data_IF_957088068152
#
_entry.id   IF_957088068152
#
_cell.length_a   1.000
_cell.length_b   1.000
_cell.length_c   1.000
_cell.angle_alpha   90.00
_cell.angle_beta   90.00
_cell.angle_gamma   90.00
#
_symmetry.space_group_name_H-M   'P 1'
#
loop_
_entity.id
_entity.type
_entity.pdbx_description
1 polymer ?
#
# COMPACT_ATOMS: atom_id res chain seq x y z
N UNK A 1 33.04 -20.69 23.50
CA UNK A 1 31.89 -20.59 22.25
C UNK A 1 32.52 -21.19 21.26
N UNK A 2 31.81 -22.33 20.61
CA UNK A 2 32.48 -22.55 19.08
C UNK A 2 32.27 -21.45 17.74
N UNK A 3 32.46 -21.09 17.12
CA UNK A 3 32.65 -20.51 15.93
C UNK A 3 31.18 -21.35 15.16
N UNK A 4 30.24 -21.68 14.67
CA UNK A 4 29.99 -22.31 13.92
C UNK A 4 30.57 -21.86 12.38
N UNK A 5 31.17 -22.85 11.60
CA UNK A 5 31.75 -22.74 10.43
C UNK A 5 30.61 -22.12 9.53
N UNK A 6 31.30 -20.83 8.95
CA UNK A 6 30.69 -20.00 7.95
C UNK A 6 29.99 -20.98 6.95
N UNK A 7 30.00 -21.99 6.74
CA UNK A 7 29.30 -23.01 5.37
C UNK A 7 28.54 -24.64 5.99
N UNK A 8 28.28 -24.40 7.31
CA UNK A 8 27.37 -24.99 7.91
C UNK A 8 26.08 -24.91 7.92
N UNK A 9 24.84 -25.61 7.48
CA UNK A 9 23.84 -25.54 7.83
C UNK A 9 23.28 -25.58 9.19
N UNK A 10 22.56 -24.62 9.61
CA UNK A 10 22.22 -24.71 11.12
C UNK A 10 21.32 -26.69 11.77
N UNK A 11 21.49 -26.70 12.55
CA UNK A 11 21.32 -27.99 13.02
C UNK A 11 19.37 -28.54 12.87
N UNK A 12 18.51 -27.54 13.25
CA UNK A 12 17.14 -27.56 12.81
C UNK A 12 16.97 -27.21 11.49
N UNK A 13 17.64 -27.57 10.54
CA UNK A 13 17.23 -27.30 9.06
C UNK A 13 17.84 -29.00 8.57
N UNK A 14 16.67 -29.85 7.96
CA UNK A 14 16.73 -30.80 7.22
C UNK A 14 16.96 -30.83 5.78
N UNK A 15 17.31 -31.72 5.02
CA UNK A 15 17.37 -31.81 3.45
C UNK A 15 15.80 -31.81 2.92
N UNK A 16 14.80 -32.71 3.84
CA UNK A 16 14.06 -32.62 2.95
C UNK A 16 12.86 -31.82 3.27
N UNK A 17 12.85 -30.73 4.32
CA UNK A 17 11.96 -29.90 4.54
C UNK A 17 12.45 -28.79 3.59
N UNK A 18 13.33 -28.39 2.97
CA UNK A 18 13.99 -27.87 1.69
C UNK A 18 13.40 -27.96 0.35
N UNK A 19 12.73 -28.80 0.33
CA UNK A 19 12.36 -29.02 -1.08
C UNK A 19 13.27 -29.09 -2.50
N UNK A 20 12.46 -28.90 -3.39
CA UNK A 20 13.47 -28.73 -4.47
C UNK A 20 14.32 -27.73 -4.93
N UNK A 21 15.29 -27.16 -4.92
CA UNK A 21 15.83 -25.70 -5.49
C UNK A 21 15.20 -25.30 -6.95
N UNK A 22 14.52 -24.16 -6.88
CA UNK A 22 14.24 -23.46 -8.06
C UNK A 22 14.57 -22.71 -8.74
N UNK A 23 15.46 -21.85 -9.97
CA UNK A 23 16.81 -21.37 -10.07
C UNK A 23 15.60 -20.04 -10.61
N UNK A 24 15.64 -19.00 -10.09
CA UNK A 24 15.31 -17.47 -10.39
C UNK A 24 13.73 -17.94 -9.53
N UNK A 25 13.27 -18.26 -8.35
CA UNK A 25 12.60 -18.59 -7.80
C UNK A 25 11.33 -17.17 -7.76
N UNK A 26 12.18 -16.26 -7.06
CA UNK A 26 11.62 -14.92 -6.98
C UNK A 26 12.36 -14.29 -7.94
N UNK A 27 12.70 -14.14 -8.73
CA UNK A 27 13.55 -13.45 -9.84
C UNK A 27 12.27 -12.22 -10.39
N UNK A 28 11.44 -12.76 -10.92
CA UNK A 28 10.19 -11.44 -11.38
C UNK A 28 10.08 -10.82 -9.80
N UNK A 29 9.20 -11.26 -9.28
CA UNK A 29 9.15 -10.21 -8.29
C UNK A 29 10.35 -9.52 -7.59
N UNK A 30 11.47 -9.72 -7.67
CA UNK A 30 12.85 -9.11 -7.16
C UNK A 30 13.17 -7.78 -8.53
N UNK A 31 12.39 -8.53 -9.99
CA UNK A 31 12.64 -7.92 -10.90
C UNK A 31 11.57 -6.26 -11.01
N UNK A 32 10.46 -6.73 -10.39
CA UNK A 32 9.17 -6.00 -10.19
C UNK A 32 9.68 -4.68 -9.26
N UNK A 33 10.24 -5.04 -8.25
CA UNK A 33 11.02 -4.09 -6.86
C UNK A 33 9.96 -4.51 -6.18
N UNK A 34 10.55 -3.57 -5.01
CA UNK A 34 9.66 -3.23 -3.97
C UNK A 34 9.24 -2.24 -4.12
N UNK A 35 7.79 -1.82 -3.94
CA UNK A 35 7.01 -0.67 -3.89
C UNK A 35 6.92 0.04 -2.37
N UNK A 36 8.21 0.09 -1.91
CA UNK A 36 8.31 0.69 -1.00
C UNK A 36 8.71 1.90 -0.76
N UNK A 37 7.72 3.31 -0.69
CA UNK A 37 7.80 4.26 -0.64
C UNK A 37 7.89 4.94 0.73
N UNK A 38 9.69 5.09 0.88
CA UNK A 38 9.49 6.20 2.38
C UNK A 38 8.62 7.39 2.27
N UNK A 39 7.71 7.47 3.68
CA UNK A 39 7.36 8.24 3.74
C UNK A 39 8.12 9.83 4.72
N UNK A 40 7.71 11.10 4.62
CA UNK A 40 8.30 11.86 5.16
C UNK A 40 8.12 11.75 6.78
N UNK A 41 9.06 12.31 7.53
CA UNK A 41 8.89 12.31 9.23
C UNK A 41 7.97 12.88 9.56
N UNK A 42 7.26 13.83 9.48
CA UNK A 42 6.16 14.54 9.54
C UNK A 42 5.20 14.18 9.10
N UNK A 43 4.49 13.07 8.07
CA UNK A 43 3.53 12.43 8.07
C UNK A 43 3.35 11.07 8.41
N UNK A 44 4.57 10.59 8.93
CA UNK A 44 4.82 9.13 9.60
C UNK A 44 4.33 9.52 11.10
N UNK A 45 4.16 10.77 11.47
CA UNK A 45 3.93 11.26 12.76
C UNK A 45 2.50 11.10 12.56
N UNK A 46 1.84 11.40 12.29
CA UNK A 46 0.30 11.84 11.68
C UNK A 46 -0.08 10.52 11.29
N UNK A 47 0.33 9.38 10.26
CA UNK A 47 -0.06 8.09 10.30
C UNK A 47 1.51 7.55 10.66
N UNK A 48 1.42 6.72 12.05
CA UNK A 48 1.94 5.52 12.17
C UNK A 48 1.97 4.30 11.32
N UNK A 49 0.57 4.30 11.12
CA UNK A 49 0.55 2.55 10.42
C UNK A 49 0.67 2.78 8.63
N UNK A 50 0.45 1.65 8.00
CA UNK A 50 0.32 1.69 6.25
C UNK A 50 -1.13 1.59 6.39
N UNK A 51 -1.86 0.91 7.15
CA UNK A 51 -3.51 0.73 6.86
C UNK A 51 -3.69 2.18 6.87
N UNK A 52 -3.84 3.31 8.37
CA UNK A 52 -3.99 4.26 8.15
C UNK A 52 -3.81 5.23 7.23
N UNK A 53 -2.44 5.21 6.96
CA UNK A 53 -2.03 5.93 5.72
C UNK A 53 -2.94 5.36 3.86
N UNK A 54 -3.38 4.31 3.93
CA UNK A 54 -3.89 3.68 2.79
C UNK A 54 -5.19 4.17 2.99
N UNK A 55 -5.77 4.23 4.41
CA UNK A 55 -7.25 4.62 4.37
C UNK A 55 -7.48 5.99 4.59
N UNK A 56 -6.69 7.03 4.16
CA UNK A 56 -6.79 7.98 4.01
C UNK A 56 -7.47 8.15 2.55
N UNK A 57 -5.91 7.92 1.92
CA UNK A 57 -5.28 7.75 0.22
C UNK A 57 -6.74 7.48 -0.12
N UNK A 58 -7.39 6.23 0.08
CA UNK A 58 -8.72 5.58 0.05
C UNK A 58 -9.73 6.48 0.00
N UNK A 59 -10.13 6.96 0.77
CA UNK A 59 -10.83 8.41 1.37
C UNK A 59 -10.87 9.48 0.53
N UNK A 60 -9.24 9.79 0.45
CA UNK A 60 -9.59 10.71 -1.04
C UNK A 60 -9.87 10.84 -1.94
N UNK A 61 -9.38 9.36 -2.74
CA UNK A 61 -10.16 9.23 -4.09
C UNK A 61 -11.74 8.78 -4.05
N UNK A 62 -12.05 8.81 -3.38
CA UNK A 62 -13.78 8.63 -3.13
C UNK A 62 -14.19 9.78 -3.52
N UNK A 63 -13.63 10.93 -2.46
CA UNK A 63 -14.11 12.53 -2.87
C UNK A 63 -13.70 12.77 -4.51
N UNK A 64 -12.60 12.28 -4.53
CA UNK A 64 -12.18 13.01 -5.32
C UNK A 64 -13.18 12.51 -7.13
N UNK A 65 -13.19 11.19 -6.86
CA UNK A 65 -14.63 10.47 -8.02
C UNK A 65 -15.96 11.01 -8.06
N UNK A 66 -16.28 11.92 -6.45
CA UNK A 66 -17.76 12.16 -6.44
C UNK A 66 -17.61 13.38 -7.89
N UNK A 67 -18.73 13.13 -9.20
CA UNK A 67 -19.16 14.37 -9.74
C UNK A 67 -19.63 15.32 -8.79
N UNK A 68 -18.97 16.52 -9.22
CA UNK A 68 -19.60 17.88 -8.36
C UNK A 68 -20.94 17.64 -9.31
N UNK A 69 -22.29 17.57 -9.30
CA UNK A 69 -23.51 17.65 -9.77
C UNK A 69 -23.65 19.05 -9.61
N UNK A 70 -24.30 20.01 -10.50
CA UNK A 70 -24.12 20.81 -10.57
C UNK A 70 -25.92 21.25 -9.94
N UNK A 71 -25.43 22.44 -8.64
CA UNK A 71 -26.76 22.36 -7.97
C UNK A 71 -27.83 23.44 -8.93
N UNK A 72 -28.87 22.42 -8.96
CA UNK A 72 -29.76 23.08 -9.90
C UNK A 72 -30.86 24.28 -8.87
N UNK A 73 -30.13 25.16 -9.52
CA UNK A 73 -30.81 26.74 -8.88
C UNK A 73 -32.48 26.71 -9.28
N UNK A 74 -32.93 26.72 -8.50
CA UNK A 74 -34.50 26.80 -8.44
C UNK A 74 -34.86 28.52 -8.84
N UNK A 75 -34.65 28.70 -10.04
CA UNK A 75 -35.30 29.59 -10.51
C UNK A 75 -37.13 30.23 -10.18
N UNK A 76 -36.66 30.97 -9.34
CA UNK A 76 -37.90 31.55 -8.48
C UNK A 76 -38.80 32.45 -9.93
N UNK A 77 -39.83 32.26 -10.83
CA UNK A 77 -40.01 32.76 -12.09
C UNK A 77 -41.52 33.98 -10.78
N UNK A 78 -40.58 35.11 -10.65
CA UNK A 78 -41.25 36.38 -10.48
C UNK A 78 -42.68 36.46 -11.41
N UNK A 79 -44.47 36.08 -10.80
CA UNK A 79 -44.77 36.19 -11.47
C UNK A 79 -45.62 37.86 -11.65
N UNK A 80 -45.22 38.89 -12.28
CA UNK A 80 -45.68 40.19 -12.47
C UNK A 80 -47.13 40.38 -12.72
N UNK A 81 -47.98 40.80 -11.22
CA UNK A 81 -49.50 41.13 -11.12
C UNK A 81 -49.10 42.85 -11.49
N UNK A 82 -50.17 43.33 -12.69
CA UNK A 82 -50.27 44.54 -12.57
C UNK A 82 -50.16 45.18 -14.22
#
# INVERSE_FOLDING_TARGET
MKKAKSDEMRPEYRREDLGTGVRGKYFESYQEGTNLVLISPDISKVFPTDEAVNDALRSLIEVAQKPVSPTKRSSRQAKAHG
#
